data_IF_651231885069
#
_entry.id   IF_651231885069
#
_cell.length_a   1.000
_cell.length_b   1.000
_cell.length_c   1.000
_cell.angle_alpha   90.00
_cell.angle_beta   90.00
_cell.angle_gamma   90.00
#
_symmetry.space_group_name_H-M   'P 1'
#
loop_
_entity.id
_entity.type
_entity.pdbx_description
1 polymer ?
#
# COMPACT_ATOMS: atom_id res chain seq x y z
N UNK A 1 -0.10 -13.79 -9.23
CA UNK A 1 0.20 -12.87 -8.02
C UNK A 1 1.86 -12.47 -8.32
N UNK A 2 2.91 -11.57 -8.15
CA UNK A 2 3.91 -11.64 -7.65
C UNK A 2 4.43 -12.52 -6.86
N UNK A 3 5.44 -12.91 -6.61
CA UNK A 3 6.05 -13.32 -5.38
C UNK A 3 6.02 -12.46 -4.54
N UNK A 4 6.85 -12.73 -3.08
CA UNK A 4 6.74 -11.84 -1.49
C UNK A 4 8.11 -11.25 -1.84
N UNK A 5 9.29 -11.22 -2.68
CA UNK A 5 10.24 -10.52 -2.74
C UNK A 5 10.05 -9.71 -3.83
N UNK A 6 9.36 -9.77 -5.06
CA UNK A 6 9.08 -9.41 -6.66
C UNK A 6 7.54 -7.61 -6.00
N UNK A 7 6.70 -8.29 -5.16
CA UNK A 7 6.34 -7.40 -4.41
C UNK A 7 6.36 -6.89 -3.34
N UNK A 8 7.67 -6.80 -2.35
CA UNK A 8 8.60 -5.83 -1.46
C UNK A 8 9.54 -5.12 -2.65
N UNK A 9 10.06 -5.46 -3.33
CA UNK A 9 10.72 -4.66 -4.52
C UNK A 9 10.25 -3.31 -5.49
N UNK A 10 8.65 -4.07 -6.09
CA UNK A 10 7.42 -3.62 -7.03
C UNK A 10 7.16 -2.12 -5.69
N UNK A 11 6.72 -2.71 -4.52
CA UNK A 11 6.38 -1.46 -3.44
C UNK A 11 7.44 -0.67 -2.97
N UNK A 12 8.39 -0.51 -3.12
CA UNK A 12 9.68 0.19 -2.97
C UNK A 12 10.24 0.87 -4.61
N UNK A 13 9.92 0.39 -5.62
CA UNK A 13 9.71 1.14 -6.73
C UNK A 13 8.88 2.24 -7.02
N UNK A 14 7.61 1.99 -6.65
CA UNK A 14 6.44 2.86 -6.51
C UNK A 14 6.38 3.89 -5.74
N UNK A 15 7.30 3.46 -4.50
CA UNK A 15 7.71 4.89 -3.42
C UNK A 15 8.57 5.73 -3.88
N UNK A 16 9.28 4.79 -4.78
CA UNK A 16 10.39 6.02 -5.53
C UNK A 16 10.19 6.71 -6.44
N UNK A 17 9.36 6.07 -7.64
CA UNK A 17 8.56 7.16 -8.64
C UNK A 17 7.46 7.98 -8.14
N UNK A 18 7.15 7.57 -7.03
CA UNK A 18 6.10 8.62 -6.76
C UNK A 18 6.61 9.75 -6.16
N UNK A 19 8.18 9.72 -5.52
CA UNK A 19 9.05 10.93 -5.57
C UNK A 19 9.92 11.41 -6.36
N UNK A 20 9.87 11.08 -7.15
CA UNK A 20 10.25 11.49 -8.57
C UNK A 20 8.84 12.30 -9.12
N UNK A 21 8.02 11.66 -8.82
CA UNK A 21 7.21 12.83 -9.12
C UNK A 21 6.35 13.68 -8.80
N UNK A 22 6.59 13.50 -7.34
CA UNK A 22 6.15 14.85 -6.85
C UNK A 22 7.61 15.72 -7.16
N UNK A 23 8.82 15.68 -7.04
CA UNK A 23 9.93 16.50 -7.16
C UNK A 23 9.82 17.27 -8.87
N UNK A 24 8.78 16.73 -8.74
CA UNK A 24 8.30 17.48 -11.10
C UNK A 24 6.89 17.69 -10.71
N UNK A 25 6.06 18.01 -9.75
CA UNK A 25 5.14 18.39 -9.72
C UNK A 25 4.30 17.44 -10.53
N UNK A 26 4.28 16.69 -10.35
CA UNK A 26 3.66 15.61 -10.78
C UNK A 26 2.35 14.63 -10.03
N UNK A 27 1.92 15.72 -8.87
CA UNK A 27 1.24 15.49 -7.48
C UNK A 27 -0.34 14.00 -7.70
N UNK A 28 -0.83 13.91 -8.84
CA UNK A 28 -1.64 13.04 -8.88
C UNK A 28 -1.66 11.99 -8.79
N UNK A 29 0.10 11.66 -9.70
CA UNK A 29 0.58 10.45 -9.95
C UNK A 29 0.96 9.98 -9.06
N UNK A 30 1.95 10.79 -8.17
CA UNK A 30 2.12 11.01 -6.64
C UNK A 30 1.41 10.39 -5.65
N UNK A 31 0.42 10.82 -5.76
CA UNK A 31 -0.66 10.02 -4.80
C UNK A 31 -1.14 8.78 -5.36
N UNK A 32 -1.09 8.71 -6.42
CA UNK A 32 -1.43 7.47 -7.19
C UNK A 32 -0.25 6.08 -6.65
N UNK A 33 0.77 6.71 -7.16
CA UNK A 33 1.80 5.41 -6.71
C UNK A 33 2.01 5.45 -5.22
N UNK A 34 1.98 6.40 -4.37
CA UNK A 34 2.18 6.29 -3.20
C UNK A 34 0.55 4.94 -2.99
N UNK A 35 -0.37 4.84 -3.12
CA UNK A 35 -1.70 3.98 -2.78
C UNK A 35 -0.92 2.49 -2.97
N UNK A 36 -0.39 2.58 -4.48
CA UNK A 36 0.14 1.33 -5.41
C UNK A 36 1.06 0.42 -3.71
N UNK A 37 2.16 1.48 -3.57
CA UNK A 37 3.28 1.12 -3.18
C UNK A 37 2.69 0.60 -1.42
N UNK A 38 1.73 0.70 -1.00
CA UNK A 38 1.28 0.62 0.66
C UNK A 38 0.07 -0.88 0.25
N UNK A 39 -0.60 -1.00 -0.93
CA UNK A 39 -1.38 -2.27 -1.43
C UNK A 39 -0.27 -2.99 -1.70
N UNK A 40 0.79 -2.90 -2.56
CA UNK A 40 1.56 -3.99 -2.54
C UNK A 40 2.57 -4.37 -1.09
N UNK A 41 2.77 -3.52 -1.01
CA UNK A 41 3.37 -4.05 0.90
C UNK A 41 2.24 -4.71 1.88
N UNK A 42 1.10 -4.19 1.95
CA UNK A 42 0.04 -5.41 2.45
C UNK A 42 0.18 -6.31 1.76
N UNK A 43 -0.27 -6.35 1.08
CA UNK A 43 -0.52 -8.07 -0.46
C UNK A 43 1.38 -8.84 -0.21
N UNK A 44 2.33 -8.34 0.01
CA UNK A 44 3.65 -8.74 0.77
C UNK A 44 3.10 -9.08 2.08
N UNK A 45 2.88 -8.55 3.19
CA UNK A 45 2.52 -8.78 4.60
C UNK A 45 1.63 -10.34 4.66
N UNK A 46 0.80 -10.34 3.58
CA UNK A 46 -0.47 -11.10 3.80
C UNK A 46 0.51 -12.67 3.42
N UNK A 47 1.11 -12.21 2.26
CA UNK A 47 2.04 -13.56 1.72
C UNK A 47 3.07 -13.93 2.86
N UNK A 48 3.65 -12.72 3.06
CA UNK A 48 4.74 -13.65 4.09
C UNK A 48 4.13 -14.17 5.51
N UNK A 49 3.04 -13.56 6.10
CA UNK A 49 2.69 -13.65 7.28
C UNK A 49 1.77 -15.21 7.65
N UNK A 50 0.93 -15.41 6.32
CA UNK A 50 -0.19 -15.41 6.27
C UNK A 50 -0.45 -16.91 5.56
N UNK A 51 0.64 -17.29 4.95
CA UNK A 51 0.89 -18.04 3.40
C UNK A 51 2.32 -18.86 3.12
N UNK A 52 2.35 -19.65 4.40
CA UNK A 52 3.58 -20.54 4.84
C UNK A 52 3.91 -22.21 4.03
N UNK A 53 3.82 -22.04 2.20
CA UNK A 53 3.56 -23.36 1.75
C UNK A 53 3.00 -23.27 0.26
N UNK A 54 3.23 -24.27 -0.16
CA UNK A 54 2.39 -24.47 -1.19
C UNK A 54 0.79 -24.36 -0.43
N UNK A 55 -0.36 -24.21 -1.47
CA UNK A 55 -2.00 -24.53 -1.06
C UNK A 55 -2.32 -25.88 -0.77
N UNK A 56 -1.89 -26.18 -0.20
CA UNK A 56 -2.23 -27.67 0.39
C UNK A 56 -3.87 -27.34 0.87
N UNK A 57 -3.92 -26.84 1.30
CA UNK A 57 -5.64 -26.06 2.04
C UNK A 57 -6.68 -25.41 1.40
N UNK A 58 -7.72 -25.32 1.20
CA UNK A 58 -8.88 -24.38 0.67
C UNK A 58 -8.50 -23.05 1.11
N UNK A 59 -8.31 -23.25 2.16
CA UNK A 59 -8.43 -21.40 2.63
C UNK A 59 -6.75 -20.49 2.62
N UNK A 60 -5.92 -21.20 1.98
CA UNK A 60 -4.63 -20.70 1.29
C UNK A 60 -5.19 -20.10 0.13
N UNK A 61 -5.78 -21.15 -0.63
CA UNK A 61 -6.58 -20.22 -1.95
C UNK A 61 -7.37 -19.29 -2.09
N UNK A 62 -8.46 -19.00 -1.05
CA UNK A 62 -9.29 -18.55 -0.60
C UNK A 62 -8.62 -17.28 -0.32
N UNK A 63 -7.70 -17.25 1.10
CA UNK A 63 -6.87 -16.04 1.01
C UNK A 63 -6.15 -15.11 0.01
N UNK A 64 -5.84 -16.04 -0.89
CA UNK A 64 -4.80 -15.42 -2.44
C UNK A 64 -6.02 -15.13 -2.95
N UNK A 65 -7.27 -15.36 -3.11
CA UNK A 65 -8.11 -14.42 -4.26
C UNK A 65 -8.56 -13.41 -3.10
N UNK A 66 -8.72 -13.54 -2.35
CA UNK A 66 -9.29 -11.89 -1.11
C UNK A 66 -8.55 -11.12 -1.47
N UNK A 67 -6.95 -11.56 -1.21
CA UNK A 67 -5.80 -10.72 -1.42
C UNK A 67 -5.72 -9.68 -2.86
N UNK A 68 -6.56 -10.41 -3.46
CA UNK A 68 -6.55 -10.03 -5.27
C UNK A 68 -7.21 -8.32 -5.17
N UNK A 69 -7.96 -7.94 -3.97
CA UNK A 69 -8.16 -6.47 -3.97
C UNK A 69 -7.78 -5.58 -4.01
N UNK A 70 -8.03 -4.31 -4.36
CA UNK A 70 -7.14 -2.77 -4.15
C UNK A 70 -7.81 -1.86 -2.80
N UNK A 71 -8.58 -2.33 -2.03
CA UNK A 71 -9.01 -1.65 -0.88
C UNK A 71 -7.71 -1.73 0.37
N UNK A 72 -7.56 -1.22 0.79
CA UNK A 72 -6.09 -1.18 1.98
C UNK A 72 -6.40 -1.58 3.21
N UNK A 73 -7.59 -1.10 3.64
CA UNK A 73 -8.47 -1.29 4.88
C UNK A 73 -8.86 -2.74 5.21
N UNK A 74 -9.58 -3.47 3.90
CA UNK A 74 -9.31 -4.80 3.22
C UNK A 74 -8.25 -5.47 3.96
N UNK A 75 -7.04 -5.11 2.70
CA UNK A 75 -5.76 -6.12 2.91
C UNK A 75 -5.42 -6.07 4.72
N UNK A 76 -5.64 -4.49 5.19
CA UNK A 76 -4.39 -4.76 6.25
C UNK A 76 -5.37 -5.33 7.44
N UNK A 77 -6.91 -5.66 7.33
CA UNK A 77 -7.66 -7.11 8.18
C UNK A 77 -6.91 -8.30 7.35
N UNK A 78 -6.58 -8.40 6.07
CA UNK A 78 -6.23 -9.61 5.78
C UNK A 78 -4.83 -9.92 6.00
N UNK A 79 -4.11 -9.02 6.06
CA UNK A 79 -2.61 -9.07 7.05
C UNK A 79 -2.40 -9.10 8.69
N UNK A 80 -3.56 -9.34 9.23
CA UNK A 80 -4.12 -8.93 10.32
C UNK A 80 -3.18 -8.25 11.40
N UNK A 81 -3.15 -6.86 10.75
CA UNK A 81 -2.31 -5.37 11.06
C UNK A 81 -3.06 -4.50 11.71
N UNK A 82 -4.53 -4.67 11.75
CA UNK A 82 -5.39 -3.78 12.70
C UNK A 82 -5.25 -2.83 13.48
N UNK A 83 -4.68 -4.12 14.90
CA UNK A 83 -4.28 -3.70 15.69
C UNK A 83 -3.04 -1.95 15.87
N UNK A 84 -2.16 -2.28 14.98
CA UNK A 84 -1.61 -1.15 14.57
C UNK A 84 -2.07 0.32 14.56
N UNK A 85 -3.89 0.08 14.03
CA UNK A 85 -4.30 1.30 14.43
C UNK A 85 -4.68 1.98 15.57
N UNK A 86 -4.60 1.64 16.95
CA UNK A 86 -4.60 1.91 18.20
C UNK A 86 -2.94 2.28 18.69
N UNK A 87 -1.89 2.42 17.90
CA UNK A 87 -0.13 3.42 17.98
C UNK A 87 -0.33 4.31 17.16
N UNK A 88 -0.88 6.02 17.62
CA UNK A 88 -0.95 6.80 17.18
C UNK A 88 0.53 7.31 15.57
N UNK A 89 1.35 6.82 15.92
CA UNK A 89 2.43 6.65 15.29
C UNK A 89 2.03 6.19 13.61
N UNK A 90 1.35 5.11 13.34
CA UNK A 90 0.62 4.81 12.57
C UNK A 90 -0.57 4.88 12.03
N UNK A 91 -1.42 5.22 13.22
CA UNK A 91 -2.84 5.92 12.48
C UNK A 91 -3.05 6.87 11.57
N UNK A 92 -1.83 7.92 12.39
CA UNK A 92 -1.76 9.49 11.59
C UNK A 92 -1.47 9.23 10.19
N UNK A 93 0.01 8.53 9.60
CA UNK A 93 0.05 8.03 8.29
C UNK A 93 -1.18 7.53 7.43
N UNK A 94 -1.74 6.14 8.62
CA UNK A 94 -2.92 5.66 8.04
C UNK A 94 -3.96 6.29 7.31
N UNK A 95 -4.81 7.16 8.25
CA UNK A 95 -5.85 8.86 7.94
C UNK A 95 -5.40 9.38 6.31
N UNK A 96 -4.28 9.38 5.86
CA UNK A 96 -3.95 10.13 5.01
C UNK A 96 -3.75 9.05 3.61
N UNK A 97 -3.67 7.65 4.08
CA UNK A 97 -3.34 6.56 2.89
C UNK A 97 -4.66 6.19 2.71
N UNK A 98 -5.75 6.04 4.05
CA UNK A 98 -6.78 5.11 3.51
C UNK A 98 -8.05 5.45 2.74
N UNK A 99 -8.15 7.09 2.44
CA UNK A 99 -8.57 7.89 1.28
C UNK A 99 -8.14 7.46 -0.03
N UNK A 100 -7.00 6.42 -0.32
CA UNK A 100 -7.01 6.33 -1.69
C UNK A 100 -7.86 5.07 -2.09
N UNK A 101 -7.90 5.12 -3.37
CA UNK A 101 -8.56 4.17 -4.27
C UNK A 101 -7.71 3.82 -5.63
N UNK A 102 -7.66 2.68 -6.17
CA UNK A 102 -7.64 2.51 -7.40
C UNK A 102 -7.85 3.29 -8.72
N UNK A 103 -9.48 3.41 -8.19
CA UNK A 103 -10.12 4.18 -9.48
C UNK A 103 -9.40 5.97 -9.84
N UNK A 104 -8.41 6.67 -8.66
CA UNK A 104 -7.95 7.72 -8.77
C UNK A 104 -7.36 7.67 -10.25
N UNK A 105 -6.93 6.52 -11.06
CA UNK A 105 -6.43 7.00 -12.12
C UNK A 105 -7.28 7.50 -12.87
N UNK A 106 -8.84 7.56 -12.77
CA UNK A 106 -9.97 8.13 -13.73
C UNK A 106 -10.13 9.46 -13.22
N UNK A 107 -9.06 10.06 -11.92
CA UNK A 107 -9.68 11.45 -12.40
C UNK A 107 -9.76 12.56 -13.08
N UNK A 108 -9.72 13.60 -13.11
CA UNK A 108 -8.90 14.83 -13.72
C UNK A 108 -7.62 15.01 -13.32
N UNK A 109 -6.73 15.27 -14.12
CA UNK A 109 -5.69 15.81 -13.81
C UNK A 109 -5.63 16.95 -13.06
N UNK A 110 -4.97 17.12 -12.21
CA UNK A 110 -4.80 18.20 -11.25
C UNK A 110 -5.85 18.13 -9.73
N UNK A 111 -6.29 17.46 -9.86
CA UNK A 111 -6.99 17.04 -8.45
C UNK A 111 -6.48 16.82 -7.29
N UNK A 112 -5.22 16.23 -7.56
CA UNK A 112 -4.14 16.39 -6.19
C UNK A 112 -3.35 17.56 -5.86
N UNK A 113 -3.37 18.50 -4.91
CA UNK A 113 -2.67 19.23 -4.59
C UNK A 113 -1.39 19.03 -4.17
N UNK A 114 -0.35 20.02 -4.56
CA UNK A 114 1.05 19.77 -4.03
C UNK A 114 1.04 19.14 -1.75
N UNK A 115 0.07 19.63 -1.71
CA UNK A 115 -0.22 19.19 0.06
C UNK A 115 -0.63 17.93 -0.02
N UNK A 116 -1.16 17.32 -0.63
CA UNK A 116 -1.67 15.90 -1.27
C UNK A 116 -0.34 14.71 -0.81
N UNK A 117 0.04 14.94 -1.91
CA UNK A 117 1.25 14.34 -2.04
C UNK A 117 2.44 14.38 -1.37
N UNK A 118 2.80 15.80 -0.62
CA UNK A 118 3.66 16.18 0.56
C UNK A 118 3.28 15.18 2.34
N UNK A 119 1.71 14.56 1.96
CA UNK A 119 1.32 14.27 3.11
C UNK A 119 1.83 13.04 3.10
N UNK A 120 0.93 12.22 1.73
CA UNK A 120 0.84 10.95 1.59
C UNK A 120 2.40 10.29 1.12
N UNK A 121 3.40 10.90 1.07
CA UNK A 121 4.66 10.21 0.46
C UNK A 121 5.43 9.71 1.67
N UNK A 122 5.81 10.43 2.75
CA UNK A 122 6.09 10.37 3.90
C UNK A 122 4.96 9.37 4.94
N UNK A 123 4.08 9.19 4.77
CA UNK A 123 2.82 8.74 5.49
C UNK A 123 2.89 6.86 4.72
N UNK A 124 2.87 7.07 3.51
CA UNK A 124 3.53 5.74 2.67
C UNK A 124 4.64 4.94 3.30
N UNK A 125 6.04 5.91 2.68
CA UNK A 125 6.54 5.64 3.96
C UNK A 125 7.21 4.77 5.12
N UNK A 126 6.46 5.87 5.99
CA UNK A 126 6.45 5.29 7.44
C UNK A 126 5.49 3.86 7.64
N UNK A 127 4.28 3.98 7.00
CA UNK A 127 3.09 2.77 7.13
C UNK A 127 4.34 1.23 6.35
N UNK A 128 5.11 1.63 5.23
CA UNK A 128 5.64 0.71 4.64
C UNK A 128 7.05 0.22 5.77
N UNK A 129 7.57 1.22 6.41
CA UNK A 129 8.55 0.83 7.34
C UNK A 129 8.17 0.30 8.84
N UNK A 130 6.77 0.87 9.29
CA UNK A 130 5.82 -0.18 10.26
C UNK A 130 5.97 -1.88 9.98
N UNK A 131 5.61 -2.01 8.63
CA UNK A 131 5.06 -3.38 8.01
C UNK A 131 6.34 -4.18 7.83
N UNK A 132 7.21 -4.01 7.90
CA UNK A 132 8.89 -4.59 7.60
C UNK A 132 9.23 -4.19 6.10
N UNK A 133 8.61 -3.37 5.77
CA UNK A 133 9.53 -2.69 4.40
C UNK A 133 9.97 -1.46 4.32
N UNK A 134 10.92 -1.37 3.98
CA UNK A 134 12.15 -0.67 4.08
C UNK A 134 13.00 -0.32 3.10
#
# INVERSE_FOLDING_TARGET
MLNQEELKDLAKARLEEARILHDNSKYDGAVYLCGYAIELTLKYVVLRDRLWGFPEEQDEFKLYEEAKTHDLEKLLRLADKMQLLNDRTFQIPWNYVNNWRSEFRYRPVGTASVLDSAQMLPSARDIMTALGVS
#
